data_IF_702602192600
#
_entry.id   IF_702602192600
#
_cell.length_a   1.000
_cell.length_b   1.000
_cell.length_c   1.000
_cell.angle_alpha   90.00
_cell.angle_beta   90.00
_cell.angle_gamma   90.00
#
_symmetry.space_group_name_H-M   'P 1'
#
loop_
_entity.id
_entity.type
_entity.pdbx_description
1 polymer ?
2 non-polymer ?
3 non-polymer ?
4 water ?
#
# COMPACT_ATOMS: atom_id res chain seq x y z
N UNK A 9 16.37 10.93 16.11
CA UNK A 9 17.04 9.95 17.02
C UNK A 9 18.55 10.06 16.80
N UNK A 10 19.28 10.12 17.91
CA UNK A 10 20.73 10.27 17.89
C UNK A 10 21.20 11.58 17.26
N UNK A 11 22.47 11.60 16.86
CA UNK A 11 23.05 12.75 16.18
C UNK A 11 23.48 12.35 14.78
N UNK A 12 22.53 12.36 13.82
CA UNK A 12 22.91 11.95 12.46
C UNK A 12 23.85 12.94 11.78
N UNK A 13 24.70 12.42 10.92
CA UNK A 13 25.62 13.27 10.14
C UNK A 13 24.79 14.08 9.16
N UNK A 14 25.32 15.21 8.70
CA UNK A 14 24.70 15.91 7.58
C UNK A 14 24.49 15.02 6.37
N UNK A 15 25.45 14.10 6.17
CA UNK A 15 25.43 13.16 5.04
C UNK A 15 24.26 12.19 5.05
N UNK A 16 24.00 11.55 6.20
CA UNK A 16 22.82 10.67 6.28
C UNK A 16 21.53 11.48 6.30
N UNK A 17 21.53 12.68 6.89
CA UNK A 17 20.33 13.52 6.90
C UNK A 17 19.96 13.89 5.48
N UNK A 18 20.94 14.34 4.70
CA UNK A 18 20.76 14.67 3.31
C UNK A 18 20.19 13.53 2.47
N UNK A 19 20.71 12.33 2.69
CA UNK A 19 20.22 11.13 2.06
C UNK A 19 18.74 10.89 2.36
N UNK A 20 18.39 11.00 3.64
CA UNK A 20 17.00 10.84 4.11
C UNK A 20 16.10 11.98 3.66
N UNK A 21 16.64 13.20 3.52
CA UNK A 21 15.89 14.33 2.94
C UNK A 21 15.43 14.03 1.51
N UNK A 22 16.31 13.43 0.70
CA UNK A 22 15.97 13.05 -0.66
C UNK A 22 14.88 12.01 -0.69
N UNK A 23 14.98 10.99 0.16
CA UNK A 23 13.96 9.95 0.21
C UNK A 23 12.63 10.54 0.67
N UNK A 24 12.67 11.46 1.65
CA UNK A 24 11.45 12.12 2.10
C UNK A 24 10.83 12.94 0.97
N UNK A 25 11.64 13.76 0.30
CA UNK A 25 11.19 14.57 -0.84
C UNK A 25 10.57 13.73 -1.95
N UNK A 26 11.18 12.60 -2.29
CA UNK A 26 10.60 11.63 -3.24
C UNK A 26 9.25 11.14 -2.77
N UNK A 27 9.15 10.76 -1.51
CA UNK A 27 7.89 10.27 -0.98
C UNK A 27 6.77 11.36 -1.10
N UNK A 28 7.12 12.63 -0.84
CA UNK A 28 6.14 13.73 -0.90
C UNK A 28 5.74 14.13 -2.32
N UNK A 29 6.68 14.16 -3.24
CA UNK A 29 6.36 14.42 -4.65
C UNK A 29 5.65 13.21 -5.31
N UNK A 30 5.11 12.31 -4.46
CA UNK A 30 4.42 11.10 -4.85
C UNK A 30 3.07 11.05 -4.13
N UNK A 31 3.10 11.15 -2.79
CA UNK A 31 1.89 11.23 -1.99
C UNK A 31 1.13 12.52 -2.33
N UNK A 32 1.83 13.66 -2.27
CA UNK A 32 1.19 14.98 -2.32
C UNK A 32 1.05 15.65 -3.69
N UNK A 33 1.88 15.31 -4.67
CA UNK A 33 2.11 16.25 -5.77
C UNK A 33 2.52 15.63 -7.14
N UNK A 34 3.35 16.35 -7.96
CA UNK A 34 3.58 16.09 -9.42
C UNK A 34 3.58 14.65 -9.98
N UNK A 35 3.65 14.56 -11.31
CA UNK A 35 3.44 13.29 -12.02
C UNK A 35 4.76 12.57 -12.41
N UNK A 36 5.18 12.70 -13.66
CA UNK A 36 6.15 11.76 -14.24
C UNK A 36 7.58 12.24 -14.08
N UNK A 37 7.97 13.13 -15.01
CA UNK A 37 9.30 13.73 -15.00
C UNK A 37 9.32 14.96 -14.08
N UNK A 38 9.27 14.69 -12.77
CA UNK A 38 9.79 15.61 -11.77
C UNK A 38 11.28 15.45 -11.95
N UNK A 39 12.00 16.55 -12.04
CA UNK A 39 13.41 16.47 -12.33
C UNK A 39 14.22 16.20 -11.05
N UNK A 40 15.48 15.84 -11.25
CA UNK A 40 16.41 15.76 -10.16
C UNK A 40 16.49 17.12 -9.44
N UNK A 41 16.61 18.20 -10.22
CA UNK A 41 16.73 19.57 -9.67
C UNK A 41 15.59 19.89 -8.70
N UNK A 42 14.38 19.52 -9.09
CA UNK A 42 13.19 19.75 -8.27
C UNK A 42 13.13 18.93 -6.97
N UNK A 43 13.51 17.64 -7.06
CA UNK A 43 13.58 16.80 -5.86
C UNK A 43 14.61 17.40 -4.88
N UNK A 44 15.79 17.77 -5.40
CA UNK A 44 16.89 18.29 -4.57
C UNK A 44 16.55 19.64 -3.95
N UNK A 45 15.83 20.47 -4.71
CA UNK A 45 15.33 21.74 -4.19
C UNK A 45 14.30 21.52 -3.05
N UNK A 46 13.37 20.59 -3.24
CA UNK A 46 12.46 20.25 -2.15
C UNK A 46 13.22 19.72 -0.90
N UNK A 47 14.24 18.88 -1.12
CA UNK A 47 15.01 18.25 -0.03
C UNK A 47 15.90 19.25 0.65
N UNK A 48 16.31 20.26 -0.12
CA UNK A 48 17.24 21.24 0.36
C UNK A 48 18.67 20.74 0.28
N UNK A 49 18.99 19.97 -0.78
CA UNK A 49 20.33 19.39 -0.98
C UNK A 49 20.87 19.74 -2.35
N UNK A 50 22.18 19.58 -2.54
CA UNK A 50 22.81 19.59 -3.85
C UNK A 50 22.13 18.55 -4.74
N UNK A 51 21.74 18.94 -5.98
CA UNK A 51 21.11 17.99 -6.90
C UNK A 51 22.01 16.83 -7.31
N UNK A 52 23.32 17.01 -7.18
CA UNK A 52 24.30 15.97 -7.43
C UNK A 52 24.23 14.78 -6.49
N UNK A 53 23.64 14.97 -5.31
CA UNK A 53 23.50 13.88 -4.34
C UNK A 53 22.51 12.79 -4.71
N UNK A 54 21.61 13.04 -5.67
CA UNK A 54 20.69 12.00 -6.11
C UNK A 54 21.48 10.91 -6.84
N UNK A 55 22.26 11.30 -7.83
CA UNK A 55 23.14 10.37 -8.50
C UNK A 55 24.20 9.81 -7.54
N UNK A 56 24.71 10.62 -6.60
CA UNK A 56 25.73 10.13 -5.67
C UNK A 56 25.18 9.00 -4.80
N UNK A 57 24.07 9.24 -4.11
CA UNK A 57 23.51 8.24 -3.19
C UNK A 57 22.77 7.13 -3.87
N UNK A 58 22.13 7.42 -5.00
CA UNK A 58 21.18 6.46 -5.56
C UNK A 58 21.47 6.03 -7.00
N UNK A 59 22.42 6.65 -7.69
CA UNK A 59 22.71 6.30 -9.10
C UNK A 59 21.75 6.99 -10.05
N UNK A 60 20.45 6.84 -9.80
CA UNK A 60 19.44 7.41 -10.69
C UNK A 60 18.24 7.87 -9.90
N UNK A 61 17.42 8.71 -10.51
CA UNK A 61 16.14 9.13 -9.96
C UNK A 61 15.18 7.93 -9.75
N UNK A 62 15.25 6.97 -10.67
CA UNK A 62 14.42 5.77 -10.61
C UNK A 62 14.78 4.91 -9.41
N UNK A 63 16.07 4.79 -9.12
CA UNK A 63 16.51 4.04 -7.95
C UNK A 63 16.20 4.78 -6.63
N UNK A 64 16.22 6.10 -6.64
CA UNK A 64 15.75 6.88 -5.50
C UNK A 64 14.29 6.55 -5.21
N UNK A 65 13.46 6.58 -6.25
CA UNK A 65 12.05 6.22 -6.07
C UNK A 65 11.82 4.78 -5.62
N UNK A 66 12.50 3.79 -6.23
CA UNK A 66 12.34 2.40 -5.73
C UNK A 66 12.81 2.26 -4.29
N UNK A 67 13.92 2.91 -3.95
CA UNK A 67 14.42 2.85 -2.57
C UNK A 67 13.41 3.47 -1.58
N UNK A 68 12.84 4.61 -1.95
CA UNK A 68 11.76 5.21 -1.16
C UNK A 68 10.58 4.23 -0.96
N UNK A 69 10.22 3.50 -2.01
CA UNK A 69 9.06 2.58 -1.93
C UNK A 69 9.36 1.46 -0.92
N UNK A 70 10.56 0.89 -1.00
CA UNK A 70 10.93 -0.20 -0.07
C UNK A 70 10.97 0.30 1.36
N UNK A 71 11.58 1.47 1.58
CA UNK A 71 11.73 2.00 2.93
C UNK A 71 10.38 2.35 3.50
N UNK A 72 9.50 2.91 2.70
CA UNK A 72 8.16 3.24 3.14
C UNK A 72 7.37 1.98 3.53
N UNK A 73 7.57 0.89 2.78
CA UNK A 73 6.84 -0.36 2.91
C UNK A 73 7.33 -1.23 4.04
N UNK A 74 8.63 -1.17 4.36
CA UNK A 74 9.24 -2.11 5.27
C UNK A 74 8.52 -2.25 6.62
N UNK A 75 8.20 -1.14 7.30
CA UNK A 75 7.54 -1.24 8.59
C UNK A 75 6.06 -1.61 8.48
N UNK A 76 5.42 -1.19 7.39
CA UNK A 76 4.05 -1.54 7.11
C UNK A 76 3.92 -3.07 6.96
N UNK A 77 4.76 -3.68 6.10
CA UNK A 77 4.74 -5.12 5.88
C UNK A 77 5.14 -5.88 7.13
N UNK A 78 6.04 -5.31 7.93
CA UNK A 78 6.45 -5.97 9.18
C UNK A 78 5.25 -6.03 10.13
N UNK A 79 4.58 -4.90 10.31
CA UNK A 79 3.38 -4.87 11.14
C UNK A 79 2.27 -5.84 10.67
N UNK A 80 1.99 -5.88 9.37
CA UNK A 80 0.99 -6.80 8.85
C UNK A 80 1.39 -8.25 9.05
N UNK A 81 2.68 -8.55 8.87
CA UNK A 81 3.18 -9.92 9.06
C UNK A 81 3.04 -10.32 10.52
N UNK A 82 3.38 -9.39 11.41
CA UNK A 82 3.26 -9.62 12.84
C UNK A 82 1.78 -9.85 13.21
N UNK A 83 0.90 -9.00 12.69
CA UNK A 83 -0.56 -9.11 12.93
C UNK A 83 -1.16 -10.42 12.44
N UNK A 84 -0.61 -10.96 11.36
CA UNK A 84 -1.16 -12.16 10.74
C UNK A 84 -0.56 -13.45 11.27
N UNK A 85 0.58 -13.40 11.97
CA UNK A 85 1.14 -14.59 12.63
C UNK A 85 0.08 -15.29 13.52
N UNK A 86 -0.72 -14.47 14.21
CA UNK A 86 -1.78 -14.92 15.12
C UNK A 86 -3.00 -15.64 14.46
N UNK A 87 -3.12 -15.60 13.13
CA UNK A 87 -4.42 -15.84 12.46
C UNK A 87 -4.52 -17.17 11.72
N UNK A 88 -5.74 -17.50 11.28
CA UNK A 88 -6.05 -18.84 10.76
C UNK A 88 -5.92 -19.01 9.24
N UNK A 89 -5.65 -20.27 8.86
CA UNK A 89 -5.47 -20.71 7.47
C UNK A 89 -6.60 -20.15 6.61
N UNK A 90 -6.26 -19.86 5.37
CA UNK A 90 -6.83 -18.70 4.73
C UNK A 90 -8.29 -18.37 5.02
N UNK A 91 -8.39 -17.25 5.71
CA UNK A 91 -9.59 -16.69 6.22
C UNK A 91 -9.58 -15.29 5.63
N UNK A 92 -10.45 -15.03 4.67
CA UNK A 92 -10.67 -13.65 4.17
C UNK A 92 -10.87 -12.60 5.25
N UNK A 93 -11.69 -12.96 6.24
CA UNK A 93 -11.97 -12.10 7.38
C UNK A 93 -10.70 -11.67 8.14
N UNK A 94 -9.82 -12.62 8.45
CA UNK A 94 -8.58 -12.30 9.16
C UNK A 94 -7.69 -11.37 8.34
N UNK A 95 -7.68 -11.55 7.02
CA UNK A 95 -6.84 -10.73 6.15
C UNK A 95 -7.34 -9.31 6.20
N UNK A 96 -8.66 -9.16 6.24
CA UNK A 96 -9.31 -7.85 6.17
C UNK A 96 -9.17 -7.16 7.52
N UNK A 97 -9.42 -7.90 8.60
CA UNK A 97 -9.27 -7.35 9.97
C UNK A 97 -7.86 -6.84 10.22
N UNK A 98 -6.84 -7.62 9.85
CA UNK A 98 -5.44 -7.22 10.07
C UNK A 98 -5.00 -6.06 9.10
N UNK A 99 -5.44 -6.12 7.86
CA UNK A 99 -5.27 -5.01 6.92
C UNK A 99 -5.81 -3.70 7.52
N UNK A 100 -7.03 -3.70 8.06
CA UNK A 100 -7.60 -2.48 8.65
C UNK A 100 -6.80 -2.04 9.86
N UNK A 101 -6.36 -3.01 10.63
CA UNK A 101 -5.59 -2.68 11.83
C UNK A 101 -4.30 -1.98 11.48
N UNK A 102 -3.62 -2.46 10.46
CA UNK A 102 -2.34 -1.89 10.11
C UNK A 102 -2.49 -0.60 9.30
N UNK A 103 -3.45 -0.55 8.36
CA UNK A 103 -3.60 0.64 7.51
C UNK A 103 -4.25 1.78 8.28
N UNK A 104 -4.92 1.47 9.39
CA UNK A 104 -5.30 2.50 10.36
C UNK A 104 -4.07 3.36 10.77
N UNK A 105 -2.92 2.73 10.96
CA UNK A 105 -1.71 3.46 11.34
C UNK A 105 -0.91 4.05 10.15
N UNK A 106 -1.23 3.61 8.93
CA UNK A 106 -0.53 3.98 7.71
C UNK A 106 -1.57 4.32 6.63
N UNK A 107 -2.44 5.31 6.93
CA UNK A 107 -3.65 5.59 6.16
C UNK A 107 -3.41 5.96 4.70
N UNK A 108 -2.20 6.46 4.41
CA UNK A 108 -1.81 6.86 3.09
C UNK A 108 -1.12 5.76 2.28
N UNK A 109 -0.86 4.60 2.89
CA UNK A 109 -0.09 3.55 2.21
C UNK A 109 -0.87 2.94 1.04
N UNK A 110 -2.15 2.56 1.24
CA UNK A 110 -2.94 2.00 0.15
C UNK A 110 -3.06 2.92 -1.07
N UNK A 111 -3.25 4.22 -0.86
CA UNK A 111 -3.37 5.16 -1.99
C UNK A 111 -2.02 5.32 -2.72
N UNK A 112 -0.93 5.32 -1.98
CA UNK A 112 0.40 5.33 -2.59
C UNK A 112 0.61 4.09 -3.45
N UNK A 113 0.34 2.91 -2.90
CA UNK A 113 0.47 1.68 -3.66
C UNK A 113 -0.40 1.71 -4.91
N UNK A 114 -1.66 2.13 -4.78
CA UNK A 114 -2.57 2.15 -5.94
C UNK A 114 -2.10 3.14 -7.01
N UNK A 115 -1.58 4.29 -6.60
CA UNK A 115 -1.00 5.27 -7.50
C UNK A 115 0.20 4.67 -8.29
N UNK A 116 1.10 3.97 -7.60
CA UNK A 116 2.26 3.35 -8.26
C UNK A 116 1.77 2.30 -9.26
N UNK A 117 0.78 1.49 -8.85
CA UNK A 117 0.19 0.44 -9.69
C UNK A 117 -0.45 0.94 -10.96
N UNK A 118 -0.81 2.22 -11.00
CA UNK A 118 -1.43 2.83 -12.17
C UNK A 118 -0.44 3.45 -13.13
N UNK A 119 0.87 3.35 -12.87
CA UNK A 119 1.86 3.87 -13.80
C UNK A 119 1.82 3.03 -15.06
N UNK A 120 2.20 3.62 -16.19
CA UNK A 120 2.27 2.83 -17.43
C UNK A 120 3.51 1.91 -17.34
N UNK A 121 3.27 0.62 -17.07
CA UNK A 121 4.33 -0.39 -16.88
C UNK A 121 5.04 -0.81 -18.18
N UNK A 122 4.59 -0.29 -19.32
CA UNK A 122 5.27 -0.50 -20.59
C UNK A 122 6.39 0.53 -20.84
N UNK A 123 6.45 1.59 -20.03
CA UNK A 123 7.43 2.62 -20.25
C UNK A 123 8.72 2.27 -19.52
N UNK A 124 9.86 2.43 -20.19
CA UNK A 124 11.14 2.07 -19.53
C UNK A 124 11.52 2.94 -18.31
N UNK A 125 11.15 4.21 -18.29
CA UNK A 125 11.22 5.06 -17.08
C UNK A 125 10.53 4.49 -15.85
N UNK A 126 9.64 3.51 -16.02
CA UNK A 126 8.84 3.00 -14.91
C UNK A 126 9.21 1.58 -14.48
N UNK A 127 10.18 0.94 -15.16
CA UNK A 127 10.51 -0.48 -14.93
C UNK A 127 11.02 -0.73 -13.49
N UNK A 128 11.87 0.17 -13.02
CA UNK A 128 12.49 0.04 -11.73
C UNK A 128 11.47 0.20 -10.60
N UNK A 129 10.63 1.23 -10.69
CA UNK A 129 9.61 1.48 -9.70
C UNK A 129 8.58 0.35 -9.75
N UNK A 130 8.26 -0.15 -10.93
CA UNK A 130 7.33 -1.29 -11.10
C UNK A 130 7.86 -2.60 -10.48
N UNK A 131 9.12 -2.94 -10.74
CA UNK A 131 9.78 -4.05 -10.05
C UNK A 131 9.66 -3.95 -8.50
N UNK A 132 9.95 -2.77 -7.97
CA UNK A 132 9.82 -2.51 -6.53
C UNK A 132 8.39 -2.75 -6.06
N UNK A 133 7.41 -2.23 -6.83
CA UNK A 133 5.98 -2.33 -6.46
C UNK A 133 5.54 -3.76 -6.27
N UNK A 134 5.89 -4.61 -7.25
CA UNK A 134 5.49 -6.01 -7.24
C UNK A 134 6.16 -6.82 -6.15
N UNK A 135 7.39 -6.44 -5.80
CA UNK A 135 8.04 -6.96 -4.63
C UNK A 135 7.29 -6.63 -3.33
N UNK A 136 6.89 -5.38 -3.19
CA UNK A 136 6.20 -4.90 -1.98
C UNK A 136 4.86 -5.63 -1.80
N UNK A 137 4.13 -5.87 -2.90
CA UNK A 137 2.80 -6.44 -2.78
C UNK A 137 2.77 -7.96 -2.96
N UNK A 138 3.94 -8.59 -2.94
CA UNK A 138 4.07 -10.03 -3.25
C UNK A 138 3.43 -10.90 -2.16
N UNK A 139 3.19 -10.30 -0.99
CA UNK A 139 2.51 -10.96 0.14
C UNK A 139 0.99 -11.19 -0.11
N UNK A 140 0.41 -10.50 -1.10
CA UNK A 140 -1.04 -10.52 -1.26
C UNK A 140 -1.54 -11.88 -1.68
N UNK A 141 -2.66 -12.27 -1.07
CA UNK A 141 -3.28 -13.60 -1.28
C UNK A 141 -4.32 -13.48 -2.40
N UNK A 142 -3.78 -13.32 -3.59
CA UNK A 142 -4.52 -12.97 -4.81
C UNK A 142 -5.38 -14.09 -5.40
N UNK A 143 -5.29 -15.31 -4.84
CA UNK A 143 -6.13 -16.44 -5.27
C UNK A 143 -6.84 -17.08 -4.10
N UNK A 144 -7.06 -16.33 -3.03
CA UNK A 144 -7.64 -16.93 -1.85
C UNK A 144 -9.03 -17.49 -2.10
N UNK A 145 -9.89 -16.75 -2.80
CA UNK A 145 -11.20 -17.30 -3.14
C UNK A 145 -11.18 -18.45 -4.16
N UNK A 146 -10.18 -18.50 -5.03
CA UNK A 146 -9.95 -19.68 -5.87
C UNK A 146 -9.67 -20.93 -5.01
N UNK A 147 -8.81 -20.78 -4.02
CA UNK A 147 -8.53 -21.87 -3.10
C UNK A 147 -9.74 -22.29 -2.29
N UNK A 148 -10.50 -21.31 -1.82
CA UNK A 148 -11.73 -21.57 -1.08
C UNK A 148 -12.78 -22.31 -1.95
N UNK A 149 -12.89 -21.91 -3.22
CA UNK A 149 -13.82 -22.56 -4.15
C UNK A 149 -13.44 -24.04 -4.32
N UNK A 150 -12.13 -24.28 -4.45
CA UNK A 150 -11.63 -25.63 -4.68
C UNK A 150 -11.80 -26.53 -3.46
N UNK A 151 -11.76 -25.94 -2.26
CA UNK A 151 -11.99 -26.71 -1.02
C UNK A 151 -13.46 -26.86 -0.71
N UNK A 152 -14.32 -26.44 -1.65
CA UNK A 152 -15.77 -26.45 -1.52
C UNK A 152 -16.36 -25.63 -0.38
N UNK A 153 -15.72 -24.51 -0.08
CA UNK A 153 -16.11 -23.67 1.05
C UNK A 153 -16.94 -22.44 0.66
N UNK A 154 -17.28 -22.31 -0.61
CA UNK A 154 -18.04 -21.17 -1.10
C UNK A 154 -19.38 -21.67 -1.52
N UNK A 155 -20.36 -20.77 -1.58
CA UNK A 155 -21.67 -21.15 -2.12
C UNK A 155 -21.54 -21.63 -3.58
N UNK A 156 -22.40 -22.57 -3.97
CA UNK A 156 -22.28 -23.28 -5.24
C UNK A 156 -22.15 -22.35 -6.47
N UNK A 157 -22.90 -21.26 -6.47
CA UNK A 157 -22.91 -20.38 -7.66
C UNK A 157 -21.91 -19.22 -7.60
N UNK A 158 -21.05 -19.21 -6.58
CA UNK A 158 -20.05 -18.16 -6.40
C UNK A 158 -18.89 -18.34 -7.36
N UNK A 159 -18.56 -17.26 -8.06
CA UNK A 159 -17.42 -17.18 -8.94
C UNK A 159 -16.24 -16.58 -8.20
N UNK A 160 -15.13 -17.31 -8.21
CA UNK A 160 -13.93 -16.93 -7.47
C UNK A 160 -13.34 -15.57 -7.84
N UNK A 161 -13.26 -15.27 -9.14
CA UNK A 161 -12.79 -13.94 -9.60
C UNK A 161 -13.65 -12.82 -9.05
N UNK A 162 -14.96 -12.98 -9.11
CA UNK A 162 -15.91 -11.97 -8.63
C UNK A 162 -15.86 -11.80 -7.11
N UNK A 163 -15.78 -12.92 -6.41
CA UNK A 163 -15.62 -12.93 -4.97
C UNK A 163 -14.33 -12.23 -4.58
N UNK A 164 -13.23 -12.57 -5.22
CA UNK A 164 -11.93 -11.97 -4.96
C UNK A 164 -11.92 -10.46 -5.17
N UNK A 165 -12.60 -10.02 -6.24
CA UNK A 165 -12.68 -8.59 -6.61
C UNK A 165 -13.49 -7.81 -5.60
N UNK A 166 -14.63 -8.36 -5.15
CA UNK A 166 -15.44 -7.71 -4.14
C UNK A 166 -14.75 -7.71 -2.77
N UNK A 167 -14.08 -8.80 -2.41
CA UNK A 167 -13.21 -8.82 -1.22
C UNK A 167 -12.13 -7.72 -1.26
N UNK A 168 -11.36 -7.69 -2.34
CA UNK A 168 -10.30 -6.66 -2.59
C UNK A 168 -10.88 -5.23 -2.44
N UNK A 169 -12.07 -5.01 -3.00
CA UNK A 169 -12.76 -3.73 -2.91
C UNK A 169 -13.15 -3.30 -1.50
N UNK A 170 -13.80 -4.19 -0.74
CA UNK A 170 -14.18 -3.90 0.66
C UNK A 170 -12.97 -3.69 1.57
N UNK A 171 -11.88 -4.36 1.26
CA UNK A 171 -10.67 -4.23 2.02
C UNK A 171 -9.96 -2.91 1.76
N UNK A 172 -9.79 -2.59 0.50
CA UNK A 172 -8.92 -1.50 0.09
C UNK A 172 -9.66 -0.18 -0.17
N UNK A 173 -10.84 -0.25 -0.78
CA UNK A 173 -11.54 0.99 -1.21
C UNK A 173 -11.72 2.03 -0.11
N UNK A 174 -12.03 1.59 1.12
CA UNK A 174 -12.19 2.61 2.18
C UNK A 174 -11.00 3.59 2.30
N UNK A 175 -9.79 3.10 2.03
CA UNK A 175 -8.54 3.88 2.14
C UNK A 175 -8.19 4.67 0.93
N UNK A 176 -8.88 4.38 -0.18
CA UNK A 176 -8.68 5.05 -1.44
C UNK A 176 -9.67 6.18 -1.67
N UNK A 177 -10.91 6.04 -1.18
CA UNK A 177 -11.92 7.08 -1.33
C UNK A 177 -11.49 8.38 -0.65
N UNK A 178 -11.55 9.51 -1.39
CA UNK A 178 -11.26 10.80 -0.81
C UNK A 178 -12.10 11.03 0.42
N UNK A 179 -11.51 11.64 1.45
CA UNK A 179 -12.25 12.01 2.66
C UNK A 179 -13.47 12.88 2.41
N UNK A 180 -13.40 13.76 1.41
CA UNK A 180 -14.55 14.54 0.98
C UNK A 180 -15.79 13.62 0.81
N UNK A 181 -15.61 12.48 0.16
CA UNK A 181 -16.74 11.58 -0.12
C UNK A 181 -17.21 10.71 1.03
N UNK A 182 -16.28 10.25 1.85
CA UNK A 182 -16.67 9.59 3.11
C UNK A 182 -17.48 10.52 3.99
N UNK A 183 -17.01 11.77 4.13
CA UNK A 183 -17.73 12.73 4.95
C UNK A 183 -19.15 12.96 4.44
N UNK A 184 -19.32 13.00 3.13
CA UNK A 184 -20.62 13.22 2.50
C UNK A 184 -21.65 12.16 2.85
N UNK A 185 -21.22 10.91 3.01
CA UNK A 185 -22.09 9.82 3.50
C UNK A 185 -21.94 9.58 5.00
N UNK A 186 -21.34 10.53 5.72
CA UNK A 186 -21.31 10.50 7.18
C UNK A 186 -20.27 9.61 7.84
N UNK A 187 -19.15 9.36 7.13
CA UNK A 187 -18.12 8.45 7.64
C UNK A 187 -16.81 9.18 7.86
N UNK A 188 -16.23 8.98 9.05
CA UNK A 188 -14.80 9.17 9.26
C UNK A 188 -14.16 7.81 9.60
N UNK A 189 -13.02 7.50 8.98
CA UNK A 189 -12.35 6.21 9.16
C UNK A 189 -11.53 6.19 10.45
N UNK A 190 -12.19 6.36 11.60
CA UNK A 190 -11.52 6.26 12.88
C UNK A 190 -11.13 4.80 13.16
N UNK A 191 -10.19 4.57 14.11
CA UNK A 191 -9.97 3.17 14.55
C UNK A 191 -11.27 2.47 14.98
N UNK A 192 -12.15 3.18 15.69
CA UNK A 192 -13.42 2.60 16.12
C UNK A 192 -14.32 2.21 14.97
N UNK A 193 -14.41 3.08 13.96
CA UNK A 193 -15.23 2.78 12.79
C UNK A 193 -14.59 1.64 11.99
N UNK A 194 -13.26 1.60 11.87
CA UNK A 194 -12.63 0.52 11.12
C UNK A 194 -12.80 -0.83 11.82
N UNK A 195 -12.82 -0.79 13.15
CA UNK A 195 -13.17 -1.97 13.96
C UNK A 195 -14.61 -2.45 13.73
N UNK A 196 -15.58 -1.52 13.70
CA UNK A 196 -16.96 -1.83 13.33
C UNK A 196 -17.03 -2.39 11.91
N UNK A 197 -16.36 -1.69 10.99
CA UNK A 197 -16.32 -2.08 9.61
C UNK A 197 -15.69 -3.45 9.39
N UNK A 198 -14.62 -3.77 10.13
CA UNK A 198 -14.03 -5.14 10.08
C UNK A 198 -15.06 -6.19 10.49
N UNK A 199 -15.76 -5.94 11.58
CA UNK A 199 -16.80 -6.82 12.11
C UNK A 199 -17.95 -7.01 11.08
N UNK A 200 -18.44 -5.90 10.54
CA UNK A 200 -19.52 -5.90 9.57
C UNK A 200 -19.16 -6.64 8.24
N UNK A 201 -17.95 -6.42 7.74
CA UNK A 201 -17.55 -7.02 6.47
C UNK A 201 -17.20 -8.46 6.66
N UNK A 202 -16.67 -8.81 7.84
CA UNK A 202 -16.47 -10.21 8.19
C UNK A 202 -17.82 -10.94 8.02
N UNK A 203 -18.89 -10.37 8.55
CA UNK A 203 -20.22 -11.02 8.45
C UNK A 203 -20.81 -10.98 7.04
N UNK A 204 -20.61 -9.87 6.32
CA UNK A 204 -21.05 -9.80 4.93
C UNK A 204 -20.37 -10.91 4.09
N UNK A 205 -19.07 -11.08 4.25
CA UNK A 205 -18.34 -12.12 3.51
C UNK A 205 -18.82 -13.55 3.87
N UNK A 206 -19.00 -13.82 5.16
CA UNK A 206 -19.45 -15.16 5.64
C UNK A 206 -20.86 -15.49 5.15
N UNK A 207 -21.79 -14.62 5.47
CA UNK A 207 -23.20 -14.80 5.08
C UNK A 207 -23.36 -14.65 3.59
N UNK A 208 -22.56 -13.79 2.98
CA UNK A 208 -22.63 -13.57 1.54
C UNK A 208 -22.11 -14.70 0.67
N UNK A 209 -20.98 -15.27 1.05
CA UNK A 209 -20.21 -16.15 0.13
C UNK A 209 -19.94 -17.58 0.64
N UNK A 210 -19.89 -17.76 1.96
CA UNK A 210 -19.48 -19.03 2.54
C UNK A 210 -20.64 -20.01 2.81
N UNK A 211 -20.32 -21.31 2.78
CA UNK A 211 -21.11 -22.40 3.43
C UNK A 211 -20.54 -23.73 2.99
X LIG B 1 -2.42 -1.72 -0.04
X LIG B 1 -1.47 -3.45 -0.61
X LIG B 1 -5.02 -5.61 -1.57
X LIG B 1 -3.88 -5.94 0.41
X LIG B 1 -3.79 -8.55 2.09
X LIG B 1 -3.98 -10.58 1.17
X LIG B 1 -5.60 -9.20 -1.92
X LIG B 1 -6.83 -9.53 -4.18
X LIG C 1 21.76 2.29 -5.09
X LIG C 1 21.66 3.26 -4.01
X LIG C 1 23.19 2.04 -5.58
X LIG C 1 23.30 1.96 -7.00
X LIG D 1 -8.91 -1.10 13.21
X LIG D 1 -8.78 -0.18 14.31
X LIG D 1 -8.77 -2.55 13.68
X LIG D 1 -9.43 -3.45 12.78
X LIG E 1 15.34 -0.93 4.25
X LIG E 1 16.59 -0.20 4.26
X LIG E 1 14.94 -1.35 2.84
X LIG E 1 14.08 -2.50 2.91
X LIG F 1 8.40 -10.14 12.72
X LIG F 1 8.01 -10.32 14.07
X LIG F 1 7.18 -9.87 11.85
X LIG F 1 6.33 -11.02 11.91
X LIG G 1 1.95 -10.21 5.05
X LIG G 1 1.82 -10.94 6.27
X LIG G 1 3.27 -9.41 5.05
X LIG G 1 4.42 -10.27 4.96
X LIG H 1 14.55 -2.58 -13.77
X LIG H 1 15.57 -2.69 -14.79
X LIG H 1 13.72 -3.85 -13.67
X LIG H 1 12.42 -3.77 -14.32
X LIG I 1 18.38 17.53 -14.13
X LIG I 1 17.15 17.92 -13.52
X LIG I 1 19.42 17.20 -13.04
X LIG I 1 20.69 17.72 -13.39
X LIG J 1 7.90 8.29 -11.48
X LIG J 1 6.63 8.98 -11.54
X LIG J 1 7.67 6.79 -11.61
X LIG J 1 8.81 6.17 -12.21
X LIG K 1 2.85 5.48 3.59
X LIG K 1 2.20 5.40 4.84
X LIG K 1 2.87 6.91 3.08
X LIG K 1 3.23 7.83 4.14
#
# INVERSE_FOLDING_TARGET
GXAEAKSRVGRPSGDTQNRDKLILAARNLFIERPYAQVSIREIASLAGTDPGLIRYYFGSKEKLFSTMIHETAMPVLAQLHKARRETRQESPAALLQTYYSVMSKHPHFPRLMLRIAGLDQSLPENAEVTKAFYEVVNFENIAIFQRLKDKNLLKDDVDAHCAQLSFFAMMVFPFIVPENLLERVGIELTPDFLQLLAEQNTRLLQRGLMDVKDERDE
UNL O1 O2 O3 O4 O5 O6 O7 O8
EDO C1 O1 C2 O2
EDO C1 O1 C2 O2
EDO C1 O1 C2 O2
EDO C1 O1 C2 O2
EDO C1 O1 C2 O2
EDO C1 O1 C2 O2
EDO C1 O1 C2 O2
EDO C1 O1 C2 O2
EDO C1 O1 C2 O2
#
